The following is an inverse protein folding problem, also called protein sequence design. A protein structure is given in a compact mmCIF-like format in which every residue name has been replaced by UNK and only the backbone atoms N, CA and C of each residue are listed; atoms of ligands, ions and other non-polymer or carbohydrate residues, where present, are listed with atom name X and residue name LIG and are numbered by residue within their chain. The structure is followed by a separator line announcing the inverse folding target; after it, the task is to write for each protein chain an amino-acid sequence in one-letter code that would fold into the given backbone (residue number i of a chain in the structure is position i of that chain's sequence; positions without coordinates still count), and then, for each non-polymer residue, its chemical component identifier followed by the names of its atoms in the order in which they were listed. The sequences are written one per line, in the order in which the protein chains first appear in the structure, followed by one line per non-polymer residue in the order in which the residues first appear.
data_IF_151328679273
#
_entry.id   IF_151328679273
#
_cell.length_a   1.000
_cell.length_b   1.000
_cell.length_c   1.000
_cell.angle_alpha   90.00
_cell.angle_beta   90.00
_cell.angle_gamma   90.00
#
_symmetry.space_group_name_H-M   'P 1'
#
loop_
_entity.id
_entity.type
_entity.pdbx_description
1 polymer ?
#
# COMPACT_ATOMS: atom_id res chain seq x y z
N UNK A 1 -11.16 -14.49 -16.99
CA UNK A 1 -10.35 -13.77 -15.72
C UNK A 1 -10.37 -12.25 -15.71
N UNK A 2 -11.11 -11.27 -15.17
CA UNK A 2 -11.22 -10.17 -15.64
C UNK A 2 -10.56 -9.66 -14.60
N UNK A 3 -9.55 -8.91 -15.51
CA UNK A 3 -8.73 -7.87 -15.12
C UNK A 3 -9.48 -6.96 -14.63
N UNK A 4 -9.27 -6.74 -12.63
CA UNK A 4 -9.62 -6.03 -12.13
C UNK A 4 -9.08 -4.67 -12.51
N UNK A 5 -9.47 -3.79 -13.70
CA UNK A 5 -9.48 -2.67 -13.87
C UNK A 5 -8.98 -1.95 -12.57
N UNK A 6 -7.73 -1.89 -12.15
CA UNK A 6 -7.34 -1.10 -11.19
C UNK A 6 -6.93 0.05 -11.80
N UNK A 7 -8.09 1.27 -12.32
CA UNK A 7 -8.30 2.31 -12.36
C UNK A 7 -7.80 3.46 -11.33
N UNK A 8 -7.86 2.46 -9.56
CA UNK A 8 -7.29 3.10 -8.73
C UNK A 8 -5.47 3.32 -8.32
N UNK A 9 -5.10 2.58 -9.05
CA UNK A 9 -3.41 2.70 -8.80
C UNK A 9 -2.70 3.58 -10.27
N UNK A 10 -3.56 4.13 -10.81
CA UNK A 10 -2.70 4.76 -12.37
C UNK A 10 -2.56 6.12 -11.94
N UNK A 11 -3.06 6.84 -10.98
CA UNK A 11 -2.82 8.48 -10.61
C UNK A 11 -1.30 9.04 -10.64
N UNK A 12 -0.58 8.32 -9.71
CA UNK A 12 0.66 8.42 -9.03
C UNK A 12 1.49 7.96 -10.16
N UNK A 13 1.30 6.78 -11.06
CA UNK A 13 2.04 6.44 -11.98
C UNK A 13 1.86 7.19 -13.63
N UNK A 14 0.83 7.66 -13.92
CA UNK A 14 0.55 8.46 -14.25
C UNK A 14 1.15 10.07 -14.59
N UNK A 15 1.35 10.53 -13.36
CA UNK A 15 1.66 11.34 -12.93
C UNK A 15 3.71 11.53 -13.05
N UNK A 16 4.31 10.14 -13.43
CA UNK A 16 5.43 9.92 -13.78
C UNK A 16 5.54 10.26 -15.32
N UNK A 17 7.02 10.70 -15.87
CA UNK A 17 7.26 10.39 -16.78
C UNK A 17 7.05 9.03 -17.71
N UNK A 18 6.77 8.74 -18.74
CA UNK A 18 6.81 7.44 -20.15
C UNK A 18 7.95 6.33 -19.29
N UNK A 19 9.35 7.13 -19.37
CA UNK A 19 10.10 6.02 -18.88
C UNK A 19 10.22 5.71 -16.91
N UNK A 20 9.91 6.61 -16.51
CA UNK A 20 9.49 6.67 -14.95
C UNK A 20 8.94 5.52 -14.65
N UNK A 21 7.70 5.54 -15.13
CA UNK A 21 5.89 4.66 -15.09
C UNK A 21 6.56 3.60 -15.50
N UNK A 22 7.36 3.52 -16.80
CA UNK A 22 7.36 1.88 -17.62
C UNK A 22 8.27 1.18 -16.65
N UNK A 23 9.44 2.09 -15.85
CA UNK A 23 9.87 1.41 -14.62
C UNK A 23 9.45 0.62 -13.35
N UNK A 24 8.47 2.06 -12.84
CA UNK A 24 7.84 1.12 -11.97
C UNK A 24 6.99 0.25 -12.51
N UNK A 25 6.12 0.19 -13.39
CA UNK A 25 5.48 -1.23 -13.74
C UNK A 25 6.53 -2.53 -13.58
N UNK A 26 7.57 -2.39 -13.93
CA UNK A 26 8.35 -3.44 -14.51
C UNK A 26 9.01 -3.65 -12.55
N UNK A 27 9.25 -2.92 -11.83
CA UNK A 27 9.01 -3.25 -10.45
C UNK A 27 7.68 -3.59 -9.66
N UNK A 28 6.87 -3.53 -10.36
CA UNK A 28 5.45 -4.14 -10.07
C UNK A 28 5.34 -5.79 -10.16
N UNK A 29 5.92 -6.21 -11.49
CA UNK A 29 5.73 -7.46 -11.83
C UNK A 29 6.93 -8.33 -11.83
N UNK A 30 8.40 -7.92 -11.63
CA UNK A 30 9.07 -8.58 -10.97
C UNK A 30 9.91 -8.55 -9.59
N UNK A 31 9.81 -7.62 -8.75
CA UNK A 31 9.65 -7.63 -7.36
C UNK A 31 8.54 -7.71 -5.97
N UNK A 32 8.91 -8.39 -5.24
CA UNK A 32 7.54 -8.46 -4.08
C UNK A 32 7.74 -7.02 -3.68
N UNK A 33 6.33 -7.23 -2.50
CA UNK A 33 6.50 -5.53 -2.00
C UNK A 33 7.77 -5.11 -0.98
N UNK A 34 8.44 -6.28 -0.21
CA UNK A 34 9.04 -6.61 0.89
C UNK A 34 10.83 -6.11 0.05
N UNK A 35 10.72 -6.30 -1.71
CA UNK A 35 11.65 -5.95 -2.02
C UNK A 35 12.06 -4.17 -2.32
N UNK A 36 11.06 -3.91 -3.14
CA UNK A 36 10.67 -2.70 -3.52
C UNK A 36 10.80 -1.54 -2.55
N UNK A 37 10.09 -1.80 -1.05
CA UNK A 37 10.53 -1.64 -0.08
C UNK A 37 12.18 -1.01 0.76
N UNK A 38 12.54 -2.51 0.76
CA UNK A 38 14.21 -1.99 0.34
C UNK A 38 14.90 -1.32 -0.28
N UNK A 39 14.21 -1.52 -1.60
CA UNK A 39 14.82 -0.53 -2.77
C UNK A 39 14.63 1.10 -2.07
N UNK A 40 13.43 1.49 -1.60
CA UNK A 40 13.58 2.85 -0.85
C UNK A 40 14.26 2.96 0.21
N UNK A 41 14.81 2.02 1.03
CA UNK A 41 15.53 2.68 2.19
C UNK A 41 17.13 2.33 1.66
N UNK A 42 17.68 2.30 0.51
CA UNK A 42 18.86 2.61 -0.13
C UNK A 42 19.35 4.02 0.65
N UNK A 43 20.40 4.49 0.97
CA UNK A 43 20.91 5.85 0.99
C UNK A 43 20.96 6.45 -0.70
N UNK A 44 20.82 5.73 -1.22
CA UNK A 44 21.25 6.51 -3.31
C UNK A 44 20.30 5.57 -3.67
N UNK A 45 20.16 6.07 -4.92
CA UNK A 45 18.84 5.26 -6.35
C UNK A 45 19.56 4.47 -6.59
N UNK A 46 19.09 3.42 -7.01
CA UNK A 46 19.90 2.36 -7.75
C UNK A 46 20.18 2.37 -9.12
N UNK A 47 21.43 2.92 -9.63
CA UNK A 47 21.90 3.70 -10.89
C UNK A 47 21.62 2.48 -11.91
N UNK A 48 21.89 0.98 -11.94
CA UNK A 48 21.76 -0.16 -12.98
C UNK A 48 20.23 -0.23 -13.26
N UNK A 49 19.01 0.04 -11.91
CA UNK A 49 18.28 -0.21 -12.51
C UNK A 49 17.26 0.74 -13.44
N UNK A 50 17.87 2.07 -12.99
CA UNK A 50 17.44 3.49 -13.62
C UNK A 50 18.07 3.46 -15.49
N UNK A 51 19.19 2.81 -14.96
CA UNK A 51 20.14 2.82 -16.43
C UNK A 51 19.04 2.24 -17.46
N UNK A 52 18.42 1.16 -17.01
CA UNK A 52 17.57 0.06 -17.67
C UNK A 52 16.19 0.53 -18.75
N UNK A 53 15.84 1.85 -18.51
CA UNK A 53 15.20 2.72 -19.01
C UNK A 53 15.22 4.23 -19.27
N UNK A 54 16.85 4.46 -18.82
CA UNK A 54 17.41 6.01 -18.58
C UNK A 54 16.66 6.82 -18.25
N UNK A 55 15.87 6.49 -16.65
CA UNK A 55 15.37 7.31 -16.10
C UNK A 55 16.27 8.32 -15.07
N UNK A 56 15.90 9.36 -14.76
CA UNK A 56 17.02 10.34 -13.85
C UNK A 56 16.37 10.13 -12.91
N UNK A 57 17.64 10.21 -11.78
CA UNK A 57 17.82 10.08 -10.09
C UNK A 57 16.76 10.89 -9.68
N UNK A 58 16.50 11.82 -9.89
CA UNK A 58 15.29 12.69 -9.37
C UNK A 58 14.27 12.29 -9.53
N UNK A 59 13.72 11.17 -10.03
CA UNK A 59 12.22 10.03 -10.20
C UNK A 59 12.41 9.16 -9.24
N UNK A 60 13.64 8.90 -8.38
CA UNK A 60 13.57 7.33 -7.91
C UNK A 60 12.22 7.70 -7.07
N UNK A 61 12.70 8.35 -5.91
CA UNK A 61 11.71 8.02 -4.63
C UNK A 61 9.95 8.12 -5.48
N UNK A 62 9.55 9.09 -6.06
CA UNK A 62 8.68 9.24 -7.13
C UNK A 62 8.63 7.82 -7.71
N UNK A 63 8.96 7.16 -8.48
CA UNK A 63 8.94 6.01 -9.16
C UNK A 63 8.63 4.63 -7.82
N UNK A 64 9.35 4.83 -6.86
CA UNK A 64 9.47 3.69 -5.98
C UNK A 64 8.24 4.34 -5.06
N UNK A 65 7.53 5.08 -4.93
CA UNK A 65 6.68 5.52 -4.10
C UNK A 65 5.62 4.93 -5.27
N UNK A 66 5.02 5.15 -6.16
CA UNK A 66 4.10 4.71 -7.05
C UNK A 66 4.35 3.16 -7.20
N UNK A 67 5.03 2.71 -7.34
CA UNK A 67 5.27 1.22 -7.36
C UNK A 67 4.77 0.79 -5.99
N UNK A 68 5.32 1.00 -4.56
CA UNK A 68 4.72 0.54 -3.57
C UNK A 68 3.41 0.66 -2.91
N UNK A 69 2.91 2.10 -3.69
CA UNK A 69 1.17 2.14 -3.36
C UNK A 69 0.60 1.10 -4.34
N UNK A 70 0.84 1.25 -5.36
CA UNK A 70 0.60 0.32 -6.22
C UNK A 70 0.59 -1.58 -5.75
N UNK A 71 1.01 -1.68 -5.46
CA UNK A 71 2.11 -2.92 -4.76
C UNK A 71 1.08 -3.67 -3.92
N UNK A 72 0.90 -2.29 -2.90
CA UNK A 72 0.19 -2.38 -1.53
C UNK A 72 -1.37 -2.63 -1.62
N UNK A 73 -1.96 -1.90 -2.92
CA UNK A 73 -3.21 -1.88 -3.13
C UNK A 73 -4.31 -2.83 -3.90
N UNK A 74 -3.56 -3.74 -4.88
CA UNK A 74 -3.26 -4.94 -5.08
C UNK A 74 -4.29 -5.95 -4.53
N UNK A 75 -3.32 -5.66 -2.87
CA UNK A 75 -4.32 -6.68 -1.96
C UNK A 75 -5.39 -6.54 -1.40
N UNK A 76 -6.99 -6.99 -1.79
CA UNK A 76 -7.91 -7.23 -1.69
C UNK A 76 -7.58 -7.76 0.09
N UNK A 77 -8.89 -6.95 1.09
CA UNK A 77 -8.95 -7.72 2.23
C UNK A 77 -9.36 -9.27 2.19
N UNK A 78 -8.93 -9.74 2.89
CA UNK A 78 -8.79 -11.37 2.98
C UNK A 78 -9.05 -12.12 4.73
N UNK A 79 -10.33 -12.40 5.03
CA UNK A 79 -9.83 -12.52 6.22
C UNK A 79 -9.09 -13.73 6.69
N UNK A 80 -8.10 -14.44 6.14
CA UNK A 80 -7.16 -14.98 6.34
C UNK A 80 -5.94 -14.27 6.72
N UNK A 81 -5.65 -12.88 6.24
CA UNK A 81 -4.33 -11.96 6.93
C UNK A 81 -4.54 -12.09 8.49
N UNK A 82 -3.87 -11.80 8.97
CA UNK A 82 -3.32 -11.51 10.47
C UNK A 82 -3.52 -10.00 10.60
N UNK A 83 -3.69 -9.82 11.59
CA UNK A 83 -3.83 -8.02 12.23
C UNK A 83 -2.14 -7.39 11.60
N UNK A 84 -1.31 -8.38 11.81
CA UNK A 84 0.26 -7.76 11.65
C UNK A 84 0.17 -7.45 10.45
N UNK A 85 -0.39 -8.65 9.59
CA UNK A 85 0.05 -8.35 7.78
C UNK A 85 -0.90 -7.08 7.38
N UNK A 86 -2.24 -7.21 8.00
CA UNK A 86 -3.12 -5.89 7.40
C UNK A 86 -2.31 -4.51 8.16
N UNK A 87 -1.73 -4.36 8.89
CA UNK A 87 -1.13 -2.94 9.71
C UNK A 87 -0.13 -3.10 9.00
N UNK A 88 0.79 -4.15 8.69
CA UNK A 88 2.20 -3.96 7.66
C UNK A 88 1.67 -3.21 6.02
N UNK A 89 0.96 -3.84 4.86
CA UNK A 89 0.16 -3.54 4.11
C UNK A 89 -0.60 -2.16 4.42
N UNK A 90 -1.17 -1.68 5.32
CA UNK A 90 -1.31 -0.12 5.48
C UNK A 90 -0.37 0.89 5.79
N UNK A 91 0.57 0.19 6.85
CA UNK A 91 1.85 1.09 6.65
C UNK A 91 2.65 1.06 5.30
N UNK A 92 3.06 0.39 4.73
CA UNK A 92 3.69 0.83 3.53
C UNK A 92 2.83 1.30 2.38
N UNK A 93 2.01 1.13 2.21
CA UNK A 93 0.69 2.26 1.32
C UNK A 93 0.46 3.09 1.55
N UNK A 94 1.00 3.98 2.98
CA UNK A 94 0.89 5.13 3.51
C UNK A 94 2.15 5.93 3.27
N UNK A 95 3.16 5.17 3.74
CA UNK A 95 4.37 5.58 3.71
C UNK A 95 4.74 6.11 2.48
N UNK A 96 3.87 5.77 1.35
CA UNK A 96 4.12 6.32 -0.43
C UNK A 96 3.52 7.65 -0.20
N UNK A 97 2.25 8.01 0.58
CA UNK A 97 1.68 9.04 0.43
C UNK A 97 2.26 10.03 0.80
N UNK A 98 3.87 10.55 1.18
CA UNK A 98 4.48 11.78 2.10
C UNK A 98 3.79 11.70 3.34
N UNK A 99 2.61 10.98 3.91
CA UNK A 99 1.74 11.09 5.25
C UNK A 99 2.39 11.11 6.26
N UNK A 100 2.43 12.07 7.12
CA UNK A 100 3.28 12.29 8.62
C UNK A 100 2.86 11.01 9.69
N UNK A 101 3.26 9.57 9.60
CA UNK A 101 2.68 8.55 10.06
C UNK A 101 3.32 8.36 11.86
N UNK A 102 3.70 9.35 12.10
CA UNK A 102 4.65 8.88 13.24
C UNK A 102 3.23 9.15 14.29
N UNK A 103 1.86 9.50 14.33
CA UNK A 103 0.68 9.48 15.11
C UNK A 103 -0.37 8.94 14.64
N UNK A 104 -0.55 9.11 13.49
CA UNK A 104 -2.02 8.72 13.38
C UNK A 104 -2.69 7.73 13.33
N UNK A 105 -4.02 7.96 13.58
CA UNK A 105 -4.82 6.70 13.26
C UNK A 105 -5.18 6.39 12.37
N UNK A 106 -5.91 4.87 12.35
CA UNK A 106 -6.34 4.65 10.83
C UNK A 106 -7.82 5.98 10.06
N UNK A 107 -8.51 5.92 11.43
CA UNK A 107 -9.66 7.19 11.17
C UNK A 107 -9.05 8.77 10.27
N UNK A 108 -7.83 9.25 11.30
CA UNK A 108 -6.99 9.95 10.55
C UNK A 108 -6.76 10.11 8.98
N UNK A 109 -5.89 9.33 8.84
CA UNK A 109 -5.43 8.95 7.46
C UNK A 109 -6.11 8.56 6.83
N UNK A 110 -7.89 7.81 6.86
CA UNK A 110 -8.79 8.26 5.77
C UNK A 110 -9.50 9.31 5.89
N UNK A 111 -9.45 10.44 6.64
CA UNK A 111 -9.94 11.86 6.77
C UNK A 111 -8.69 12.20 5.96
N UNK A 112 -7.75 12.10 5.58
CA UNK A 112 -6.37 12.96 4.91
C UNK A 112 -6.62 12.44 3.84
N UNK A 113 -7.00 11.18 3.48
CA UNK A 113 -6.72 10.40 1.88
C UNK A 113 -8.10 10.75 1.06
N UNK A 114 -8.83 11.01 1.59
CA UNK A 114 -10.52 11.39 1.12
C UNK A 114 -10.60 13.57 1.00
N UNK A 115 -10.06 14.23 1.95
CA UNK A 115 -9.37 15.09 1.71
C UNK A 115 -8.68 15.54 0.51
N UNK A 116 -7.60 14.34 0.59
CA UNK A 116 -6.74 14.78 -0.90
C UNK A 116 -7.39 14.16 -2.16
N UNK A 117 -8.68 13.89 -2.24
CA UNK A 117 -8.99 13.14 -3.53
C UNK A 117 -8.44 12.23 -3.33
N UNK A 118 -7.95 11.04 -3.05
CA UNK A 118 -7.57 9.74 -2.93
C UNK A 118 -8.45 9.09 -3.23
N UNK A 119 -9.80 9.26 -3.21
CA UNK A 119 -10.82 8.40 -3.35
C UNK A 119 -10.47 7.20 -3.14
N UNK A 120 -9.59 6.42 -4.12
CA UNK A 120 -8.65 5.01 -4.44
C UNK A 120 -8.58 4.36 -2.99
N UNK A 121 -7.43 5.06 -2.51
CA UNK A 121 -6.48 4.48 -1.47
C UNK A 121 -7.40 4.87 0.16
N UNK A 122 -8.55 5.95 0.38
CA UNK A 122 -9.11 5.94 1.32
C UNK A 122 -10.62 5.05 1.12
N UNK A 123 -10.96 4.27 0.01
CA UNK A 123 -11.55 3.11 -0.08
C UNK A 123 -10.90 1.70 0.51
N UNK A 124 -10.60 2.22 0.05
CA UNK A 124 -8.98 0.69 0.04
C UNK A 124 -9.10 0.36 1.74
N UNK A 125 -8.96 1.48 2.75
CA UNK A 125 -8.35 1.72 3.55
C UNK A 125 -9.78 1.67 4.56
N UNK A 126 -10.72 1.93 4.15
CA UNK A 126 -11.98 1.53 4.80
C UNK A 126 -12.02 0.33 4.49
N UNK A 127 -12.37 -1.06 3.76
CA UNK A 127 -12.19 -2.16 3.43
C UNK A 127 -11.74 -2.76 4.55
N UNK A 128 -10.31 -2.34 4.54
CA UNK A 128 -9.12 -2.75 5.54
C UNK A 128 -9.55 -2.61 6.74
N UNK A 129 -10.15 -1.61 7.16
CA UNK A 129 -10.92 -0.68 8.87
C UNK A 129 -11.82 -1.95 8.79
N UNK A 130 -12.66 -2.67 8.45
CA UNK A 130 -14.08 -3.04 8.42
C UNK A 130 -13.61 -4.44 8.66
N UNK A 131 -12.20 -4.99 7.81
CA UNK A 131 -12.15 -6.38 7.98
C UNK A 131 -10.85 -6.56 9.55
N UNK A 132 -10.07 -5.43 9.72
CA UNK A 132 -9.85 -5.42 11.12
C UNK A 132 -11.17 -5.74 12.77
N UNK A 133 -12.37 -4.95 12.23
CA UNK A 133 -13.75 -4.86 13.41
C UNK A 133 -14.02 -5.72 13.04
N UNK A 134 -14.00 -7.00 11.89
CA UNK A 134 -14.71 -8.18 11.87
C UNK A 134 -14.23 -9.26 13.12
N UNK A 135 -12.82 -9.15 12.67
CA UNK A 135 -11.69 -10.07 13.40
C UNK A 135 -11.59 -10.08 14.95
N UNK A 136 -12.18 -8.29 15.29
CA UNK A 136 -11.99 -8.08 16.70
C UNK A 136 -13.23 -8.55 17.16
N UNK A 137 -14.40 -8.64 16.84
CA UNK A 137 -15.69 -9.27 17.27
C UNK A 137 -15.78 -10.43 17.70
N UNK A 138 -15.06 -11.20 16.24
CA UNK A 138 -15.21 -12.69 16.66
C UNK A 138 -14.58 -12.89 17.35
N UNK A 139 -13.05 -12.41 17.75
CA UNK A 139 -12.08 -12.58 18.84
C UNK A 139 -12.65 -12.33 20.35
N UNK A 140 -13.49 -11.59 20.36
CA UNK A 140 -14.82 -10.80 21.66
C UNK A 140 -15.43 -12.26 22.04
N UNK A 141 -16.26 -12.49 20.89
CA UNK A 141 -17.26 -13.97 20.93
C UNK A 141 -16.83 -15.04 21.53
N UNK A 142 -15.61 -15.55 21.05
CA UNK A 142 -14.78 -16.86 21.15
C UNK A 142 -14.22 -16.57 22.85
N UNK A 143 -13.84 -15.47 23.19
CA UNK A 143 -13.78 -15.63 24.58
C UNK A 143 -14.78 -15.42 25.16
N UNK A 144 -15.94 -14.73 24.75
CA UNK A 144 -17.18 -14.59 25.54
C UNK A 144 -17.36 -16.38 26.30
N UNK A 145 -17.78 -17.31 25.26
CA UNK A 145 -18.17 -18.68 25.08
C UNK A 145 -17.08 -19.68 25.94
N UNK A 146 -15.81 -19.08 25.84
CA UNK A 146 -15.10 -19.62 26.92
C UNK A 146 -14.81 -19.59 28.24
N UNK A 147 -15.59 -18.53 28.66
CA UNK A 147 -15.82 -18.12 29.57
C UNK A 147 -17.01 -18.72 30.56
N UNK A 148 -18.18 -18.92 29.55
CA UNK A 148 -19.48 -19.34 29.93
C UNK A 148 -19.50 -20.59 30.28
N UNK A 149 -18.16 -21.82 29.77
CA UNK A 149 -18.62 -23.29 29.76
C UNK A 149 -17.53 -23.85 31.41
N UNK A 150 -17.19 -23.08 32.43
CA UNK A 150 -16.80 -23.42 33.67
C UNK A 150 -17.72 -22.68 34.87
#
# INVERSE_FOLDING_TARGET
MELLENDYEQSLLQELPPNARDLALELLSTYSLGQILALREKTEPDKELLATKHVSDRYWLALINAAILAKSTYFLPNPKFSQDEIFYLIKAACSSINYPIKQATLKELMEFTQAKEMHVLSKWLGDFSELLLQQNREKSFKVGMSKASR
#
